data_IF_963101001209
#
_entry.id   IF_963101001209
#
_cell.length_a   1.000
_cell.length_b   1.000
_cell.length_c   1.000
_cell.angle_alpha   90.00
_cell.angle_beta   90.00
_cell.angle_gamma   90.00
#
_symmetry.space_group_name_H-M   'P 1'
#
loop_
_entity.id
_entity.type
_entity.pdbx_description
1 polymer ?
#
# COMPACT_ATOMS: atom_id res chain seq x y z
N UNK A 1 -16.15 8.98 36.40
CA UNK A 1 -15.76 7.45 35.76
C UNK A 1 -16.67 6.90 35.15
N UNK A 2 -18.46 7.05 35.91
CA UNK A 2 -19.88 6.63 35.13
C UNK A 2 -20.08 6.98 34.01
N UNK A 3 -19.83 8.49 33.88
CA UNK A 3 -20.19 9.39 32.90
C UNK A 3 -19.76 9.53 31.32
N UNK A 4 -18.02 9.09 31.96
CA UNK A 4 -17.33 8.57 30.39
C UNK A 4 -17.55 7.16 30.13
N UNK A 5 -17.46 6.20 30.90
CA UNK A 5 -18.03 4.75 30.57
C UNK A 5 -19.69 5.07 30.01
N UNK A 6 -20.35 5.66 30.17
CA UNK A 6 -21.79 5.84 29.73
C UNK A 6 -21.63 6.52 28.37
N UNK A 7 -20.83 7.43 28.10
CA UNK A 7 -20.68 8.02 26.80
C UNK A 7 -19.73 7.19 25.67
N UNK A 8 -18.84 6.70 26.28
CA UNK A 8 -18.14 5.71 25.61
C UNK A 8 -18.64 4.48 24.97
N UNK A 9 -20.10 3.86 25.86
CA UNK A 9 -20.56 2.57 25.82
C UNK A 9 -22.13 2.61 25.09
N UNK A 10 -22.79 4.26 25.06
CA UNK A 10 -24.23 4.11 25.26
C UNK A 10 -23.98 5.43 24.15
N UNK A 11 -24.82 5.32 23.03
CA UNK A 11 -25.46 4.01 22.50
C UNK A 11 -25.03 3.24 22.07
N UNK A 12 -25.53 1.66 21.22
CA UNK A 12 -24.15 0.34 20.54
C UNK A 12 -23.51 1.18 19.69
N UNK A 13 -23.71 2.02 19.08
CA UNK A 13 -23.01 2.81 17.84
C UNK A 13 -21.73 2.80 18.51
N UNK A 14 -21.47 4.12 19.78
CA UNK A 14 -20.80 3.96 20.59
C UNK A 14 -20.02 2.80 20.94
N UNK A 15 -19.84 2.24 21.49
CA UNK A 15 -19.52 1.03 22.16
C UNK A 15 -19.17 0.21 21.35
N UNK A 16 -19.87 0.03 20.12
CA UNK A 16 -18.70 -0.74 18.66
C UNK A 16 -17.76 0.16 18.31
N UNK A 17 -17.64 1.48 18.31
CA UNK A 17 -16.55 2.30 17.73
C UNK A 17 -15.42 2.24 18.92
N UNK A 18 -15.86 2.49 19.47
CA UNK A 18 -14.77 2.06 20.85
C UNK A 18 -14.37 1.00 20.94
N UNK A 19 -14.98 -0.23 21.42
CA UNK A 19 -13.97 -1.41 20.86
C UNK A 19 -13.43 -1.81 19.76
N UNK A 20 -13.58 -1.24 18.50
CA UNK A 20 -12.88 -1.59 17.66
C UNK A 20 -11.87 -0.55 17.40
N UNK A 21 -11.72 0.18 17.96
CA UNK A 21 -10.60 1.37 18.21
C UNK A 21 -9.86 1.43 19.61
N UNK A 22 -10.32 0.56 20.43
CA UNK A 22 -9.55 0.23 21.63
C UNK A 22 -8.69 -1.02 21.14
N UNK A 23 -9.15 -1.89 20.29
CA UNK A 23 -8.57 -2.65 20.17
C UNK A 23 -7.82 -2.48 18.89
N UNK A 24 -7.58 -1.48 18.38
CA UNK A 24 -6.72 -0.89 17.31
C UNK A 24 -5.66 -0.36 17.87
N UNK A 25 -5.66 0.31 18.94
CA UNK A 25 -4.74 0.69 20.17
C UNK A 25 -3.93 -0.05 20.70
N UNK A 26 -4.73 -1.06 21.06
CA UNK A 26 -3.93 -2.29 22.04
C UNK A 26 -3.13 -3.02 21.07
N UNK A 27 -3.31 -2.82 19.35
CA UNK A 27 -2.35 -3.61 18.47
C UNK A 27 -1.00 -2.72 18.33
N UNK A 28 -1.13 -1.12 18.44
CA UNK A 28 -0.21 -0.81 18.24
C UNK A 28 0.60 -0.14 19.47
N UNK A 29 -0.20 -0.58 20.56
CA UNK A 29 0.06 -0.35 21.75
C UNK A 29 1.63 -1.79 22.06
N UNK A 30 1.02 -2.92 21.91
CA UNK A 30 1.66 -4.28 21.57
C UNK A 30 3.14 -3.79 21.00
N UNK A 31 2.58 -3.40 19.16
CA UNK A 31 3.90 -3.34 18.47
C UNK A 31 4.87 -2.57 18.98
N UNK A 32 4.38 -1.32 19.65
CA UNK A 32 5.35 -0.44 19.95
C UNK A 32 6.09 -0.81 21.44
N UNK A 33 5.52 -1.87 22.57
CA UNK A 33 6.68 -2.79 23.44
C UNK A 33 7.65 -3.46 22.97
N UNK A 34 6.52 -4.51 21.79
CA UNK A 34 7.42 -5.72 21.27
C UNK A 34 8.56 -5.42 20.56
N UNK A 35 8.63 -4.15 20.47
CA UNK A 35 10.15 -3.55 19.80
C UNK A 35 10.97 -4.18 18.91
N UNK A 36 11.01 -4.13 17.83
CA UNK A 36 11.13 -5.15 16.11
C UNK A 36 10.54 -5.88 15.47
N UNK A 37 8.96 -5.54 16.45
CA UNK A 37 8.25 -6.11 15.21
C UNK A 37 7.80 -7.84 15.81
N UNK A 38 7.78 -8.35 17.11
CA UNK A 38 7.79 -9.42 17.51
C UNK A 38 7.91 -11.10 16.59
N UNK A 39 9.44 -11.01 17.04
CA UNK A 39 9.63 -12.33 16.79
C UNK A 39 8.84 -13.56 17.62
N UNK A 40 7.62 -13.83 18.24
CA UNK A 40 6.74 -14.08 18.68
C UNK A 40 5.84 -14.89 17.04
N UNK A 41 5.56 -14.06 16.48
CA UNK A 41 5.29 -14.87 14.73
C UNK A 41 6.86 -15.85 13.65
N UNK A 42 7.41 -15.17 14.54
CA UNK A 42 8.77 -15.68 13.56
C UNK A 42 9.61 -16.78 13.64
N UNK A 43 8.79 -18.01 14.90
CA UNK A 43 9.17 -19.10 15.19
C UNK A 43 8.15 -20.30 15.35
N UNK A 44 8.40 -21.28 14.05
CA UNK A 44 7.51 -22.68 14.07
C UNK A 44 6.76 -22.93 14.75
N UNK A 45 5.19 -22.40 15.15
CA UNK A 45 4.01 -22.47 15.48
C UNK A 45 3.53 -22.43 14.23
N UNK A 46 3.38 -24.02 13.67
CA UNK A 46 2.37 -24.65 12.52
C UNK A 46 0.81 -24.69 13.52
N UNK A 47 0.28 -23.39 12.46
CA UNK A 47 -0.96 -23.13 12.78
C UNK A 47 -1.28 -22.99 11.53
N UNK A 48 -1.06 -23.99 11.04
CA UNK A 48 -2.27 -24.15 9.63
C UNK A 48 -3.29 -24.01 9.63
N UNK A 49 -3.59 -22.62 9.54
CA UNK A 49 -5.18 -21.78 9.42
C UNK A 49 -4.38 -20.61 8.81
N UNK A 50 -4.33 -20.51 7.70
CA UNK A 50 -3.86 -19.23 6.91
C UNK A 50 -4.91 -18.38 7.57
N UNK A 51 -4.47 -17.30 8.52
CA UNK A 51 -5.13 -16.27 8.94
C UNK A 51 -4.16 -15.11 8.51
N UNK A 52 -4.54 -15.35 7.08
CA UNK A 52 -3.99 -13.45 6.27
C UNK A 52 -4.29 -12.26 6.73
N UNK A 53 -4.56 -12.01 7.89
CA UNK A 53 -4.59 -10.77 8.02
C UNK A 53 -4.20 -9.59 7.60
N UNK A 54 -3.57 -9.67 6.32
CA UNK A 54 -3.25 -8.81 5.46
C UNK A 54 -4.61 -9.50 4.69
N UNK A 55 -5.57 -9.15 4.08
CA UNK A 55 -6.41 -8.99 3.61
C UNK A 55 -5.55 -8.67 2.49
N UNK A 56 -5.08 -10.24 1.37
CA UNK A 56 -4.18 -9.56 0.02
C UNK A 56 -5.43 -8.95 -0.79
N UNK A 57 -5.01 -8.00 -0.90
CA UNK A 57 -5.51 -7.02 -2.04
C UNK A 57 -5.05 -7.58 -3.48
N UNK A 58 -3.82 -8.48 -3.28
CA UNK A 58 -3.76 -8.94 -4.52
C UNK A 58 -4.49 -10.22 -4.91
N UNK A 59 -5.13 -9.54 -6.51
CA UNK A 59 -6.87 -10.45 -6.96
C UNK A 59 -7.71 -10.26 -6.68
N UNK A 60 -8.55 -8.72 -6.31
CA UNK A 60 -9.60 -8.72 -6.95
C UNK A 60 -9.61 -9.23 -8.25
N UNK A 61 -9.09 -9.97 -9.15
CA UNK A 61 -9.01 -10.82 -10.36
C UNK A 61 -10.95 -11.28 -10.86
N UNK A 62 -11.55 -9.97 -10.79
CA UNK A 62 -12.92 -10.14 -11.64
C UNK A 62 -12.58 -11.05 -12.57
N UNK A 63 -12.40 -12.54 -12.18
CA UNK A 63 -12.89 -13.42 -13.20
C UNK A 63 -14.54 -13.45 -13.58
N UNK A 64 -14.79 -12.53 -14.95
CA UNK A 64 -15.76 -12.49 -15.71
C UNK A 64 -14.70 -13.10 -16.75
N UNK A 65 -14.30 -14.81 -16.89
CA UNK A 65 -14.36 -15.34 -17.82
C UNK A 65 -15.08 -15.19 -19.01
N UNK A 66 -14.85 -15.01 -20.01
CA UNK A 66 -15.57 -14.49 -21.63
C UNK A 66 -14.03 -14.45 -22.58
N UNK A 67 -13.79 -15.62 -22.78
CA UNK A 67 -12.84 -15.92 -24.17
C UNK A 67 -13.35 -15.38 -24.99
N UNK A 68 -12.63 -14.35 -25.59
CA UNK A 68 -12.82 -13.35 -26.56
C UNK A 68 -11.52 -13.34 -26.87
N UNK A 69 -10.84 -13.87 -27.84
CA UNK A 69 -9.75 -13.35 -28.63
C UNK A 69 -10.37 -12.18 -29.50
N UNK A 70 -10.03 -10.65 -29.44
CA UNK A 70 -9.96 -9.39 -30.35
C UNK A 70 -9.17 -8.59 -29.60
N UNK A 71 -7.98 -7.97 -30.64
CA UNK A 71 -7.43 -7.11 -30.54
C UNK A 71 -8.01 -5.92 -30.87
N UNK A 72 -7.99 -5.57 -29.32
CA UNK A 72 -8.97 -4.19 -28.79
C UNK A 72 -7.81 -3.39 -27.51
N UNK A 73 -7.35 -2.36 -27.80
CA UNK A 73 -6.98 -1.65 -26.50
C UNK A 73 -8.18 -1.01 -25.91
N UNK A 74 -8.81 -1.65 -24.75
CA UNK A 74 -9.34 -2.01 -24.19
C UNK A 74 -9.09 -0.81 -22.74
N UNK A 75 -9.10 0.44 -22.65
CA UNK A 75 -8.49 0.51 -21.09
C UNK A 75 -9.46 0.01 -20.27
N UNK A 76 -9.13 -0.95 -19.78
CA UNK A 76 -9.74 -1.49 -18.55
C UNK A 76 -10.23 -0.61 -17.30
N UNK A 77 -11.13 0.23 -17.21
CA UNK A 77 -11.58 1.53 -16.23
C UNK A 77 -11.35 0.61 -14.86
N UNK A 78 -10.60 1.65 -13.90
CA UNK A 78 -10.44 0.86 -12.69
C UNK A 78 -11.92 0.70 -11.96
N UNK A 79 -11.53 -0.75 -11.48
CA UNK A 79 -13.13 -0.55 -10.42
C UNK A 79 -13.18 0.30 -9.30
N UNK A 80 -14.73 0.34 -9.48
CA UNK A 80 -15.26 1.35 -8.37
C UNK A 80 -14.57 1.63 -6.73
N UNK A 81 -14.29 0.59 -6.67
CA UNK A 81 -13.69 0.27 -5.15
C UNK A 81 -11.73 0.44 -4.95
N UNK A 82 -11.25 0.35 -6.29
CA UNK A 82 -9.84 1.19 -6.91
C UNK A 82 -9.97 2.42 -6.59
N UNK A 83 -10.67 3.06 -7.31
CA UNK A 83 -10.96 5.00 -7.13
C UNK A 83 -11.66 4.75 -5.81
N UNK A 84 -11.96 4.67 -4.84
CA UNK A 84 -12.07 4.44 -3.93
C UNK A 84 -11.05 4.76 -2.75
N UNK A 85 -10.08 3.34 -3.11
CA UNK A 85 -8.96 3.38 -1.95
C UNK A 85 -7.90 4.55 -2.86
N UNK A 86 -7.79 4.35 -4.47
CA UNK A 86 -6.89 5.53 -4.69
C UNK A 86 -7.38 7.49 -4.10
N UNK A 87 -8.81 7.68 -3.92
CA UNK A 87 -9.45 8.62 -3.17
C UNK A 87 -8.48 8.88 -1.91
N UNK A 88 -8.81 7.67 -1.04
CA UNK A 88 -7.81 8.09 0.61
C UNK A 88 -6.70 7.72 0.05
N UNK A 89 -6.28 7.84 -0.65
CA UNK A 89 -4.34 7.25 -1.23
C UNK A 89 -3.93 6.06 -0.63
N UNK A 90 -4.46 4.94 -0.37
CA UNK A 90 -4.29 3.50 -0.19
C UNK A 90 -2.73 3.32 -1.88
N UNK A 91 -2.01 2.64 -1.15
CA UNK A 91 -0.84 2.65 -1.78
C UNK A 91 0.71 3.62 -1.59
N UNK A 92 -0.02 4.59 -1.38
CA UNK A 92 0.89 6.33 -0.85
C UNK A 92 1.46 5.85 0.51
N UNK A 93 0.15 5.49 1.70
CA UNK A 93 0.54 5.13 2.67
C UNK A 93 0.76 3.79 3.40
N UNK A 94 1.19 2.85 4.27
CA UNK A 94 0.51 1.75 4.70
C UNK A 94 -0.66 1.59 5.19
N UNK A 95 -1.31 0.53 4.88
CA UNK A 95 -3.15 0.31 4.44
C UNK A 95 -3.11 0.26 6.15
N UNK A 96 -2.46 -0.27 7.16
CA UNK A 96 -2.86 -0.44 8.18
C UNK A 96 -3.05 1.11 8.96
N UNK A 97 -2.12 2.33 8.40
CA UNK A 97 -2.40 3.31 9.14
C UNK A 97 -3.94 4.07 8.95
N UNK A 98 -3.97 3.61 7.37
CA UNK A 98 -5.21 4.56 6.80
C UNK A 98 -6.53 3.80 7.50
N UNK A 99 -6.75 2.30 7.83
CA UNK A 99 -7.76 1.59 8.40
C UNK A 99 -7.76 2.37 10.31
N UNK A 100 -6.39 2.09 10.78
CA UNK A 100 -6.72 2.77 11.86
C UNK A 100 -7.03 3.69 12.14
N UNK A 101 -6.46 5.27 11.27
CA UNK A 101 -6.92 6.50 11.39
C UNK A 101 -8.32 6.35 10.38
N UNK A 102 -9.29 5.63 9.95
CA UNK A 102 -10.74 5.79 9.72
C UNK A 102 -11.15 5.64 10.76
N UNK A 103 -10.85 4.28 11.54
CA UNK A 103 -11.49 3.57 13.11
C UNK A 103 -11.81 5.03 14.16
N UNK A 104 -10.15 5.55 13.82
CA UNK A 104 -10.60 6.83 15.08
C UNK A 104 -11.02 7.55 14.62
N UNK A 105 -10.68 8.62 13.30
CA UNK A 105 -11.93 9.86 13.20
C UNK A 105 -13.34 9.11 12.95
N UNK A 106 -13.60 8.03 12.82
CA UNK A 106 -15.12 7.02 12.90
C UNK A 106 -15.71 7.88 14.28
N UNK A 107 -14.52 6.88 14.97
CA UNK A 107 -15.15 6.97 16.69
C UNK A 107 -15.84 8.24 17.42
N UNK A 108 -14.41 9.24 16.76
CA UNK A 108 -14.84 10.67 17.11
C UNK A 108 -15.83 11.30 16.30
N UNK A 109 -16.32 10.83 15.41
CA UNK A 109 -17.55 11.39 15.06
C UNK A 109 -18.97 10.88 15.24
N UNK A 110 -18.45 9.59 15.57
CA UNK A 110 -19.73 8.58 16.23
C UNK A 110 -19.85 9.44 17.73
N UNK A 111 -18.66 9.58 18.77
CA UNK A 111 -19.17 10.37 20.32
C UNK A 111 -19.92 11.42 19.80
N UNK A 112 -19.33 12.05 18.70
CA UNK A 112 -19.85 13.72 18.25
C UNK A 112 -21.63 13.60 18.01
N UNK A 113 -21.38 12.75 17.10
CA UNK A 113 -23.18 12.36 16.57
C UNK A 113 -24.11 11.96 17.93
N UNK A 114 -23.60 10.91 18.26
CA UNK A 114 -24.18 10.81 19.92
C UNK A 114 -24.70 11.72 20.66
N UNK A 115 -23.69 12.11 20.80
CA UNK A 115 -24.20 13.92 21.60
C UNK A 115 -25.37 14.82 20.66
N UNK A 116 -24.94 15.21 19.77
CA UNK A 116 -25.75 16.32 19.11
C UNK A 116 -27.74 15.62 18.55
N UNK A 117 -27.52 14.13 18.43
CA UNK A 117 -28.45 13.87 17.72
C UNK A 117 -29.15 13.16 18.87
N UNK A 118 -28.53 13.19 20.19
CA UNK A 118 -28.88 12.54 21.46
C UNK A 118 -29.46 11.21 21.39
N UNK A 119 -28.67 10.25 20.51
CA UNK A 119 -29.06 8.78 19.69
C UNK A 119 -29.03 7.80 21.09
N UNK A 120 -28.50 8.05 22.24
CA UNK A 120 -28.40 7.76 23.55
C UNK A 120 -30.31 6.81 23.87
N UNK A 121 -30.88 7.37 23.46
CA UNK A 121 -32.64 7.27 23.45
C UNK A 121 -33.01 6.11 22.37
N UNK A 122 -32.20 5.96 21.06
CA UNK A 122 -32.41 4.34 19.85
C UNK A 122 -31.92 3.32 20.20
N UNK A 123 -31.07 3.32 21.45
CA UNK A 123 -30.47 1.82 21.81
C UNK A 123 -29.92 1.05 20.70
N UNK A 124 -30.26 -0.58 20.31
CA UNK A 124 -29.92 -0.52 18.85
C UNK A 124 -30.03 -0.13 17.81
N UNK A 125 -31.13 0.49 17.40
CA UNK A 125 -31.20 1.21 16.19
C UNK A 125 -30.51 2.02 15.97
N UNK A 126 -29.80 2.67 17.06
CA UNK A 126 -28.09 3.23 16.76
C UNK A 126 -27.06 3.06 15.79
N UNK A 127 -27.00 1.45 15.38
CA UNK A 127 -26.47 0.79 14.70
C UNK A 127 -26.59 1.58 13.06
N UNK A 128 -27.93 1.91 12.39
CA UNK A 128 -28.23 2.31 11.37
C UNK A 128 -27.26 3.93 11.07
N UNK A 129 -26.73 4.34 12.15
CA UNK A 129 -26.04 5.87 12.06
C UNK A 129 -24.65 5.53 11.55
N UNK A 130 -24.18 4.33 12.17
CA UNK A 130 -22.85 4.13 11.35
C UNK A 130 -22.68 4.23 9.66
N UNK A 131 -23.57 3.97 8.96
CA UNK A 131 -24.12 4.21 7.77
C UNK A 131 -23.72 5.54 7.18
N UNK A 132 -24.08 6.27 7.66
CA UNK A 132 -23.78 8.24 7.52
C UNK A 132 -22.11 8.27 7.93
N UNK A 133 -22.22 7.85 9.07
CA UNK A 133 -20.85 8.31 9.94
C UNK A 133 -19.68 7.42 8.96
N UNK A 134 -20.02 6.19 8.71
CA UNK A 134 -18.50 5.91 7.75
C UNK A 134 -18.34 6.67 6.22
N UNK A 135 -19.55 6.95 5.53
CA UNK A 135 -19.60 8.14 4.22
C UNK A 135 -18.72 9.15 5.04
N UNK A 136 -19.41 10.03 5.95
CA UNK A 136 -18.59 11.38 6.29
C UNK A 136 -17.23 11.02 6.53
N UNK A 137 -16.79 10.03 7.03
CA UNK A 137 -15.60 9.52 7.86
C UNK A 137 -14.73 9.33 6.34
N UNK A 138 -14.92 8.34 5.50
CA UNK A 138 -14.37 8.46 4.09
C UNK A 138 -14.30 9.70 3.60
N UNK A 139 -15.28 10.50 3.56
CA UNK A 139 -14.63 12.13 2.70
C UNK A 139 -13.59 12.90 3.42
N UNK A 140 -13.86 12.62 4.87
CA UNK A 140 -12.31 13.56 5.59
C UNK A 140 -11.15 12.68 5.85
N UNK A 141 -11.21 11.39 5.30
CA UNK A 141 -9.95 10.89 5.16
C UNK A 141 -9.07 11.59 3.80
N UNK A 142 -10.04 12.10 2.98
CA UNK A 142 -9.46 12.66 1.85
C UNK A 142 -8.09 13.67 2.40
N UNK A 143 -8.72 14.35 2.81
CA UNK A 143 -7.78 15.69 3.68
C UNK A 143 -7.19 15.17 4.43
N UNK A 144 -7.02 13.96 5.26
CA UNK A 144 -6.23 13.70 6.61
C UNK A 144 -5.18 12.76 6.19
N UNK A 145 -5.50 11.75 5.21
CA UNK A 145 -4.30 11.39 4.71
C UNK A 145 -3.43 12.37 3.39
N UNK A 146 -3.70 13.25 2.83
CA UNK A 146 -2.83 14.34 2.16
C UNK A 146 -1.38 14.45 2.89
N UNK A 147 -1.57 15.18 4.20
CA UNK A 147 -0.48 15.59 4.87
C UNK A 147 0.56 14.39 5.48
N UNK A 148 -0.26 13.21 5.31
CA UNK A 148 0.47 11.80 5.75
C UNK A 148 0.98 11.50 4.34
N UNK A 149 0.73 11.45 3.78
CA UNK A 149 1.50 11.03 2.48
C UNK A 149 2.84 11.79 2.02
N UNK A 150 2.83 13.32 2.80
CA UNK A 150 3.95 14.07 2.30
C UNK A 150 4.81 13.51 3.66
N UNK A 151 4.35 13.41 4.78
CA UNK A 151 4.98 12.32 5.77
C UNK A 151 5.91 11.39 5.56
N UNK A 152 5.02 10.39 4.76
CA UNK A 152 5.52 9.12 4.48
C UNK A 152 6.44 9.00 3.57
N UNK A 153 6.33 9.87 2.29
CA UNK A 153 7.12 10.43 1.03
C UNK A 153 8.63 10.89 1.71
N UNK A 154 8.69 11.49 2.68
CA UNK A 154 9.54 12.22 3.11
C UNK A 154 10.52 11.19 4.35
N UNK A 155 10.21 10.47 4.57
CA UNK A 155 10.77 8.67 4.68
C UNK A 155 11.17 7.78 3.90
N UNK A 156 10.98 8.03 2.74
CA UNK A 156 11.30 7.01 2.03
C UNK A 156 10.18 6.22 1.42
N UNK A 157 9.03 5.97 1.57
CA UNK A 157 8.06 5.34 1.57
C UNK A 157 7.34 5.82 0.18
N UNK A 158 7.70 4.73 -0.89
CA UNK A 158 7.33 5.09 -1.78
C UNK A 158 6.48 4.40 -2.57
N UNK A 159 5.89 3.77 -1.62
CA UNK A 159 4.41 2.71 -1.61
C UNK A 159 4.55 2.12 -3.58
N UNK A 160 3.17 1.83 -3.99
CA UNK A 160 2.99 1.52 -4.82
C UNK A 160 3.19 2.17 -6.60
N UNK A 161 3.84 3.08 -6.24
CA UNK A 161 4.24 4.53 -7.20
C UNK A 161 5.47 3.51 -7.91
N UNK A 162 4.92 2.83 -9.05
CA UNK A 162 5.81 2.70 -10.39
C UNK A 162 7.21 3.23 -10.43
N UNK A 163 8.26 3.14 -9.96
CA UNK A 163 9.48 4.08 -10.47
C UNK A 163 9.62 3.64 -11.80
N UNK A 164 9.79 4.93 -12.69
CA UNK A 164 9.85 4.82 -14.11
C UNK A 164 11.49 4.92 -13.88
N UNK A 165 12.25 3.36 -14.78
CA UNK A 165 13.48 3.37 -14.61
C UNK A 165 13.97 3.66 -15.51
N UNK A 166 13.00 4.20 -17.23
CA UNK A 166 14.04 4.50 -18.24
C UNK A 166 14.74 5.51 -18.18
N UNK A 167 15.85 5.67 -19.40
CA UNK A 167 16.51 6.59 -19.49
C UNK A 167 17.59 6.53 -18.44
N UNK A 168 17.36 5.90 -16.98
CA UNK A 168 18.16 5.78 -15.75
C UNK A 168 19.65 5.33 -16.11
N UNK A 169 20.38 5.76 -15.77
CA UNK A 169 22.35 5.11 -16.13
C UNK A 169 22.58 4.16 -14.46
N UNK A 170 23.31 3.20 -14.92
CA UNK A 170 23.49 2.21 -13.47
C UNK A 170 24.93 1.49 -13.95
N UNK A 171 25.51 0.64 -13.05
CA UNK A 171 26.72 0.07 -13.31
C UNK A 171 26.64 -1.35 -13.38
N UNK A 172 26.74 -1.89 -14.01
CA UNK A 172 26.98 -3.83 -14.30
C UNK A 172 27.32 -4.68 -13.10
N UNK A 173 26.27 -5.42 -12.10
CA UNK A 173 27.21 -6.51 -11.51
C UNK A 173 27.38 -7.86 -11.84
N UNK A 174 26.76 -8.09 -13.46
CA UNK A 174 27.07 -9.36 -13.85
C UNK A 174 27.46 -8.99 -15.44
N UNK A 175 28.36 -9.92 -16.25
CA UNK A 175 28.49 -9.98 -17.11
C UNK A 175 27.26 -10.72 -17.79
N UNK A 176 26.62 -10.24 -19.35
CA UNK A 176 25.30 -10.31 -19.72
C UNK A 176 25.98 -10.57 -21.33
N UNK A 177 25.16 -11.52 -22.23
CA UNK A 177 25.22 -11.52 -23.44
C UNK A 177 24.47 -12.32 -24.33
N UNK A 178 23.83 -12.11 -25.19
CA UNK A 178 22.98 -12.75 -26.21
C UNK A 178 21.19 -12.96 -25.22
N UNK A 179 21.30 -14.19 -24.61
CA UNK A 179 19.68 -13.76 -23.80
C UNK A 179 19.76 -13.92 -22.29
N UNK A 180 21.23 -13.75 -22.06
CA UNK A 180 21.46 -14.12 -20.47
C UNK A 180 20.95 -13.13 -19.49
N UNK A 181 20.11 -13.42 -18.93
CA UNK A 181 20.00 -12.60 -17.60
C UNK A 181 20.95 -12.32 -16.82
N UNK A 182 20.92 -10.72 -16.32
CA UNK A 182 22.12 -10.51 -15.31
C UNK A 182 21.70 -9.62 -14.43
N UNK A 183 21.94 -8.73 -13.42
CA UNK A 183 21.99 -7.83 -12.61
C UNK A 183 22.33 -6.01 -12.80
N UNK A 184 21.81 -5.16 -12.74
CA UNK A 184 23.04 -3.60 -12.66
C UNK A 184 22.45 -3.36 -11.26
N UNK A 185 23.05 -2.37 -10.94
CA UNK A 185 22.78 -1.28 -10.24
C UNK A 185 22.59 0.09 -10.41
N UNK A 186 21.30 0.77 -10.21
CA UNK A 186 20.88 2.09 -10.57
C UNK A 186 20.88 2.67 -9.39
N UNK A 187 21.22 3.97 -9.67
CA UNK A 187 21.09 5.25 -8.24
C UNK A 187 20.04 5.71 -8.46
N UNK A 188 18.88 5.43 -7.98
CA UNK A 188 17.61 6.23 -7.91
C UNK A 188 17.39 7.15 -6.46
N UNK A 189 17.65 8.35 -6.15
CA UNK A 189 16.94 8.92 -5.34
C UNK A 189 18.20 8.79 -3.98
N UNK A 190 19.63 8.29 -4.65
CA UNK A 190 20.68 8.23 -3.43
C UNK A 190 20.59 6.54 -2.70
N UNK A 191 19.42 5.99 -3.19
CA UNK A 191 19.42 4.49 -3.31
C UNK A 191 19.55 3.16 -4.21
N UNK A 192 20.97 2.33 -3.65
CA UNK A 192 20.79 1.64 -4.88
C UNK A 192 19.96 0.65 -5.29
N UNK A 193 19.05 0.56 -6.24
CA UNK A 193 18.17 -0.40 -6.41
C UNK A 193 19.25 -1.14 -7.59
N UNK A 194 18.95 -2.93 -7.32
CA UNK A 194 19.39 -3.70 -8.07
C UNK A 194 18.22 -4.32 -8.54
N UNK A 195 18.54 -4.64 -10.38
CA UNK A 195 17.16 -4.53 -11.40
C UNK A 195 17.89 -5.42 -12.22
N UNK A 196 16.98 -6.74 -12.31
CA UNK A 196 17.08 -7.77 -13.94
C UNK A 196 17.36 -7.26 -14.84
N UNK A 197 18.43 -7.46 -15.93
CA UNK A 197 18.58 -6.53 -16.83
C UNK A 197 18.82 -7.76 -17.86
N UNK A 198 18.49 -7.30 -18.83
CA UNK A 198 18.57 -7.99 -20.32
C UNK A 198 19.43 -7.41 -21.19
N UNK A 199 20.26 -7.55 -22.31
CA UNK A 199 20.79 -7.13 -23.56
C UNK A 199 19.80 -7.12 -24.36
N UNK A 200 19.35 -5.28 -25.10
CA UNK A 200 18.93 -5.08 -26.05
C UNK A 200 18.77 -5.76 -26.98
N UNK A 201 19.90 -5.75 -27.74
CA UNK A 201 20.61 -6.09 -28.75
C UNK A 201 21.07 -7.79 -28.99
N UNK A 202 21.76 -8.05 -27.56
CA UNK A 202 22.29 -9.23 -27.38
C UNK A 202 23.62 -9.30 -27.54
N UNK A 203 24.27 -7.85 -27.36
CA UNK A 203 25.87 -7.58 -27.25
C UNK A 203 26.37 -7.80 -25.78
N UNK A 204 27.45 -8.03 -25.91
CA UNK A 204 28.12 -8.30 -24.36
C UNK A 204 28.77 -6.74 -23.84
N UNK A 205 27.55 -7.11 -22.36
CA UNK A 205 27.88 -5.85 -21.10
C UNK A 205 28.89 -6.75 -20.20
N UNK A 206 29.97 -6.34 -19.98
CA UNK A 206 30.85 -6.54 -19.15
C UNK A 206 30.63 -5.94 -17.06
N UNK A 207 30.87 -6.79 -16.48
CA UNK A 207 31.19 -6.49 -15.09
C UNK A 207 31.64 -5.30 -15.16
N UNK A 208 30.54 -4.26 -14.49
CA UNK A 208 31.25 -3.14 -13.92
C UNK A 208 31.12 -1.91 -15.02
N UNK A 209 30.83 -2.17 -16.11
CA UNK A 209 30.42 -1.33 -17.28
C UNK A 209 28.86 -0.37 -16.96
N UNK A 210 29.04 1.08 -16.92
CA UNK A 210 28.12 1.41 -17.08
C UNK A 210 27.01 1.24 -18.33
N UNK A 211 25.73 1.30 -18.18
CA UNK A 211 25.05 1.14 -18.62
C UNK A 211 23.27 1.83 -18.85
N UNK A 212 22.48 2.31 -19.32
CA UNK A 212 21.52 3.23 -19.54
C UNK A 212 19.83 2.02 -19.78
N UNK A 213 19.03 2.18 -18.94
CA UNK A 213 17.84 1.61 -19.25
C UNK A 213 16.94 1.88 -20.53
N UNK A 214 16.67 0.89 -21.38
CA UNK A 214 16.16 1.49 -23.32
C UNK A 214 14.92 1.53 -23.29
N UNK A 215 14.49 -0.22 -22.40
CA UNK A 215 13.41 -0.86 -22.56
C UNK A 215 12.66 -1.83 -21.24
N UNK A 216 11.77 -2.13 -21.54
CA UNK A 216 11.30 -3.05 -20.39
C UNK A 216 10.25 -4.13 -20.96
N UNK A 217 10.46 -5.12 -19.99
CA UNK A 217 9.36 -6.06 -20.28
C UNK A 217 8.06 -5.73 -20.11
N UNK A 218 6.79 -6.26 -20.66
CA UNK A 218 5.81 -6.53 -20.39
C UNK A 218 5.10 -6.40 -19.17
N UNK A 219 5.99 -6.81 -18.11
CA UNK A 219 5.94 -7.81 -16.98
C UNK A 219 6.66 -6.52 -15.85
N UNK A 220 6.96 -5.76 -16.21
CA UNK A 220 8.10 -5.15 -15.85
C UNK A 220 9.31 -5.53 -14.57
N UNK A 221 9.56 -7.49 -15.22
CA UNK A 221 10.52 -8.13 -14.11
C UNK A 221 11.88 -7.82 -14.82
N UNK A 222 12.01 -7.36 -16.22
CA UNK A 222 13.07 -7.36 -17.00
C UNK A 222 13.12 -6.43 -17.60
N UNK A 223 14.68 -5.51 -17.38
CA UNK A 223 14.45 -4.46 -17.89
C UNK A 223 15.94 -4.76 -19.43
N UNK A 224 15.74 -3.64 -20.46
CA UNK A 224 16.32 -4.06 -21.66
C UNK A 224 17.75 -3.35 -21.10
N UNK A 225 18.63 -2.85 -21.38
CA UNK A 225 19.93 -1.86 -21.30
C UNK A 225 20.58 -2.16 -22.26
N UNK A 226 21.46 -0.94 -22.69
CA UNK A 226 22.90 -0.63 -23.86
C UNK A 226 23.88 -0.08 -23.31
N UNK A 227 24.44 -0.45 -23.80
CA UNK A 227 26.12 0.01 -23.12
C UNK A 227 25.94 1.96 -23.26
N UNK A 228 26.35 2.45 -22.20
CA UNK A 228 26.73 3.89 -22.15
C UNK A 228 27.76 4.11 -22.85
N UNK A 229 27.63 5.03 -23.78
CA UNK A 229 29.19 5.71 -24.27
C UNK A 229 29.32 6.95 -23.77
N UNK A 230 29.93 7.54 -22.39
CA UNK A 230 30.13 8.64 -22.33
C UNK A 230 31.73 8.70 -22.63
N UNK A 231 32.35 10.31 -22.47
CA UNK A 231 33.58 10.96 -22.82
C UNK A 231 34.59 10.48 -21.90
N UNK A 232 34.16 9.59 -20.38
CA UNK A 232 35.35 9.17 -20.12
C UNK A 232 35.37 7.26 -20.47
N UNK A 233 34.60 6.80 -21.19
CA UNK A 233 34.77 5.52 -21.93
C UNK A 233 35.39 5.33 -22.92
N UNK A 234 35.73 6.42 -24.00
CA UNK A 234 36.18 6.44 -24.97
C UNK A 234 38.00 6.20 -24.95
#
# INVERSE_FOLDING_TARGET
MSELFNLLFNPVSNGIMTVLTGISLLYWLIMSFAGDGLHLFDGDVDLDGHIDATADVTDVDSSQDLHHHSDTQTHTEPSFFAKAMDFINVGKVPIMIIVTLFKFIGWIITIISSIFLNTATWGLKSIFILIPIFFITFICMHFFTKPLVKLFNNIGYHGEEPIDFLGRMGKMKATIEGKKLGSAEFLIERDPIRLYVESLNGEKIEYGDDVIIVDESKDKKIYYVTKEITIHNI
#
